data_IF_099068190931
#
_entry.id   IF_099068190931
#
_cell.length_a   1.000
_cell.length_b   1.000
_cell.length_c   1.000
_cell.angle_alpha   90.00
_cell.angle_beta   90.00
_cell.angle_gamma   90.00
#
_symmetry.space_group_name_H-M   'P 1'
#
loop_
_entity.id
_entity.type
_entity.pdbx_description
1 polymer ?
#
# COMPACT_ATOMS: atom_id res chain seq x y z
N UNK A 1 -4.05 7.06 -26.58
CA UNK A 1 -3.77 7.72 -25.82
C UNK A 1 -4.55 8.87 -25.09
N UNK A 2 -5.65 9.51 -26.13
CA UNK A 2 -6.87 10.56 -25.77
C UNK A 2 -8.09 10.03 -24.80
N UNK A 3 -8.32 8.72 -24.76
CA UNK A 3 -9.11 8.07 -23.83
C UNK A 3 -8.94 7.93 -22.64
N UNK A 4 -7.90 7.82 -22.23
CA UNK A 4 -7.18 7.59 -20.61
C UNK A 4 -7.45 8.95 -20.02
N UNK A 5 -7.10 9.86 -20.89
CA UNK A 5 -7.08 11.26 -20.21
C UNK A 5 -8.37 11.74 -19.72
N UNK A 6 -9.48 11.49 -20.91
CA UNK A 6 -10.37 11.87 -20.57
C UNK A 6 -11.36 10.90 -19.14
N UNK A 7 -11.02 9.94 -19.19
CA UNK A 7 -11.92 8.92 -18.14
C UNK A 7 -11.09 9.55 -16.64
N UNK A 8 -9.78 10.15 -16.72
CA UNK A 8 -8.87 10.32 -15.48
C UNK A 8 -9.59 11.77 -15.07
N UNK A 9 -9.59 12.80 -15.84
CA UNK A 9 -10.03 14.35 -15.77
C UNK A 9 -11.76 13.50 -15.23
N UNK A 10 -12.62 13.16 -15.58
CA UNK A 10 -13.92 13.10 -14.88
C UNK A 10 -14.41 11.99 -13.56
N UNK A 11 -12.79 11.61 -13.09
CA UNK A 11 -12.53 11.05 -11.71
C UNK A 11 -12.02 11.40 -10.33
N UNK A 12 -11.21 12.44 -11.26
CA UNK A 12 -10.40 12.96 -10.32
C UNK A 12 -10.79 14.91 -10.05
N UNK A 13 -10.28 15.45 -9.09
CA UNK A 13 -10.07 16.92 -9.13
C UNK A 13 -8.89 17.19 -10.06
N UNK A 14 -8.91 18.17 -9.99
CA UNK A 14 -7.16 19.19 -11.14
C UNK A 14 -6.19 18.69 -9.62
N UNK A 15 -6.45 19.07 -8.61
CA UNK A 15 -5.60 19.02 -7.57
C UNK A 15 -5.13 17.37 -7.14
N UNK A 16 -6.20 16.37 -7.26
CA UNK A 16 -5.94 14.93 -6.84
C UNK A 16 -4.99 14.22 -8.36
N UNK A 17 -5.41 15.12 -9.50
CA UNK A 17 -4.67 14.82 -11.12
C UNK A 17 -3.13 15.54 -10.32
N UNK A 18 -2.55 16.38 -10.23
CA UNK A 18 -1.53 17.12 -9.73
C UNK A 18 -0.63 16.21 -8.81
N UNK A 19 -1.23 16.01 -7.43
CA UNK A 19 -0.71 15.17 -6.73
C UNK A 19 -0.31 13.94 -7.07
N UNK A 20 -1.03 13.11 -7.84
CA UNK A 20 -0.69 11.67 -8.84
C UNK A 20 0.29 11.93 -9.63
N UNK A 21 0.44 13.12 -10.58
CA UNK A 21 1.72 13.33 -11.20
C UNK A 21 2.99 13.49 -10.62
N UNK A 22 2.64 14.72 -9.45
CA UNK A 22 3.63 14.01 -8.70
C UNK A 22 4.38 13.17 -7.89
N UNK A 23 4.17 12.25 -7.71
CA UNK A 23 4.31 11.76 -7.41
C UNK A 23 4.87 10.32 -7.74
N UNK A 24 3.64 10.05 -9.12
CA UNK A 24 4.49 9.59 -10.31
C UNK A 24 5.65 10.02 -10.80
N UNK A 25 5.94 11.24 -10.88
CA UNK A 25 6.81 11.75 -11.32
C UNK A 25 8.30 11.35 -10.01
N UNK A 26 7.96 11.58 -9.31
CA UNK A 26 9.35 11.07 -7.92
C UNK A 26 9.19 9.53 -7.99
N UNK A 27 8.14 8.75 -8.70
CA UNK A 27 8.28 7.43 -8.51
C UNK A 27 9.97 6.88 -9.57
N UNK A 28 9.39 7.68 -10.34
CA UNK A 28 10.21 7.42 -12.37
C UNK A 28 11.74 7.95 -11.55
N UNK A 29 11.79 9.13 -11.20
CA UNK A 29 12.76 9.56 -10.33
C UNK A 29 13.87 8.59 -9.93
N UNK A 30 13.15 8.33 -8.36
CA UNK A 30 13.50 7.33 -7.93
C UNK A 30 14.46 5.72 -8.80
N UNK A 31 13.50 5.58 -9.56
CA UNK A 31 13.91 4.10 -10.21
C UNK A 31 15.00 4.30 -11.02
N UNK A 32 15.28 5.45 -11.44
CA UNK A 32 16.38 5.96 -12.14
C UNK A 32 17.46 5.62 -10.96
N UNK A 33 17.66 5.90 -9.80
CA UNK A 33 18.71 5.55 -8.95
C UNK A 33 19.14 4.12 -8.66
N UNK A 34 18.31 3.48 -9.28
CA UNK A 34 17.94 1.49 -9.01
C UNK A 34 19.00 1.05 -10.24
N UNK A 35 19.03 -0.46 -9.82
CA UNK A 35 19.38 -1.25 -11.05
C UNK A 35 18.58 -1.75 -11.54
N UNK A 36 18.93 -2.25 -13.08
CA UNK A 36 17.74 -2.90 -13.82
C UNK A 36 16.96 -4.09 -13.26
N UNK A 37 17.33 -4.73 -12.47
CA UNK A 37 16.70 -6.00 -11.63
C UNK A 37 16.08 -5.25 -10.23
N UNK A 38 16.47 -4.11 -9.49
CA UNK A 38 16.04 -3.68 -8.64
C UNK A 38 14.67 -2.85 -9.13
N UNK A 39 14.93 -2.35 -10.08
CA UNK A 39 13.73 -1.42 -10.90
C UNK A 39 12.50 -2.41 -11.62
N UNK A 40 12.03 -3.82 -11.71
CA UNK A 40 11.10 -4.42 -11.82
C UNK A 40 10.45 -5.15 -10.58
N UNK A 41 11.46 -4.83 -9.15
CA UNK A 41 11.14 -5.32 -8.42
C UNK A 41 10.48 -4.15 -7.31
N UNK A 42 10.61 -3.12 -7.61
CA UNK A 42 9.47 -1.93 -7.06
C UNK A 42 8.29 -1.93 -7.15
N UNK A 43 7.08 -1.44 -6.08
CA UNK A 43 5.97 -1.11 -6.73
C UNK A 43 5.71 -0.33 -5.71
N UNK A 44 5.21 0.84 -6.77
CA UNK A 44 4.54 1.99 -5.99
C UNK A 44 2.88 1.64 -5.54
N UNK A 45 2.78 1.89 -3.96
CA UNK A 45 1.36 1.67 -3.69
C UNK A 45 0.51 3.14 -3.51
N UNK A 46 -0.37 3.77 -3.91
CA UNK A 46 -0.98 4.88 -4.00
C UNK A 46 -2.26 4.66 -3.43
N UNK A 47 -2.62 5.33 -2.53
CA UNK A 47 -4.38 5.64 -2.10
C UNK A 47 -4.80 6.74 -2.71
N UNK A 48 -5.98 6.51 -3.73
CA UNK A 48 -6.67 7.63 -4.38
C UNK A 48 -8.18 7.89 -3.81
N UNK A 49 -8.76 9.16 -3.88
CA UNK A 49 -10.05 9.18 -3.64
C UNK A 49 -10.67 9.68 -5.11
N UNK A 50 -11.77 8.68 -5.15
CA UNK A 50 -12.54 9.21 -6.60
C UNK A 50 -13.98 9.37 -6.24
N UNK A 51 -14.44 10.15 -7.25
CA UNK A 51 -16.06 10.52 -6.95
C UNK A 51 -16.90 9.46 -7.82
N UNK A 52 -17.51 8.44 -7.48
CA UNK A 52 -18.75 7.64 -8.34
C UNK A 52 -19.78 8.09 -7.95
N UNK A 53 -20.30 8.62 -8.74
CA UNK A 53 -21.84 8.82 -8.76
C UNK A 53 -22.04 9.86 -7.52
N UNK A 54 -20.93 10.90 -7.67
CA UNK A 54 -21.30 11.27 -6.15
C UNK A 54 -20.59 11.01 -5.16
N UNK A 55 -20.48 9.94 -4.85
CA UNK A 55 -20.09 9.10 -3.74
C UNK A 55 -18.38 9.24 -3.79
N UNK A 56 -17.92 9.54 -2.53
CA UNK A 56 -16.30 9.32 -2.29
C UNK A 56 -16.08 8.06 -1.75
N UNK A 57 -15.33 7.51 -3.15
CA UNK A 57 -14.70 6.13 -3.26
C UNK A 57 -12.91 5.92 -2.78
N UNK A 58 -12.76 5.09 -2.01
CA UNK A 58 -11.24 5.01 -1.85
C UNK A 58 -10.77 3.97 -2.98
N UNK A 59 -9.93 3.91 -3.61
CA UNK A 59 -9.13 3.20 -4.80
C UNK A 59 -7.80 3.13 -4.04
N UNK A 60 -7.21 2.04 -4.21
CA UNK A 60 -5.88 1.67 -3.91
C UNK A 60 -5.39 1.30 -5.67
N UNK A 61 -4.28 2.37 -5.75
CA UNK A 61 -3.28 1.79 -6.82
C UNK A 61 -1.98 1.01 -6.69
N UNK A 62 -1.83 0.16 -7.85
CA UNK A 62 -0.59 0.34 -7.61
C UNK A 62 0.51 0.05 -8.94
N UNK A 63 1.57 0.56 -9.16
CA UNK A 63 2.46 0.47 -10.35
C UNK A 63 3.45 -0.29 -10.17
N UNK A 64 3.98 -1.28 -11.29
CA UNK A 64 5.35 -2.12 -10.90
C UNK A 64 5.38 -1.56 -12.62
N UNK A 65 6.86 -1.31 -12.78
CA UNK A 65 7.58 -1.26 -13.67
C UNK A 65 8.01 -2.84 -14.42
N UNK A 66 7.48 -3.15 -15.58
CA UNK A 66 7.33 -4.66 -15.98
C UNK A 66 8.18 -4.53 -17.45
N UNK A 67 8.92 -3.42 -17.90
CA UNK A 67 9.67 -4.16 -19.07
C UNK A 67 10.38 -2.80 -19.16
N UNK A 68 11.65 -2.38 -19.41
CA UNK A 68 13.04 -1.59 -18.99
C UNK A 68 13.31 -1.88 -20.88
N UNK A 69 13.97 -0.76 -21.23
CA UNK A 69 14.10 -0.43 -23.05
C UNK A 69 15.40 -0.85 -23.19
N UNK A 70 16.35 -0.64 -23.69
CA UNK A 70 17.71 -1.14 -24.20
C UNK A 70 18.65 -0.26 -23.50
N UNK A 71 18.07 0.95 -22.86
CA UNK A 71 18.78 1.96 -21.85
C UNK A 71 18.70 1.84 -20.14
N UNK A 72 17.87 0.53 -19.89
CA UNK A 72 17.41 0.85 -18.48
C UNK A 72 16.20 1.11 -18.14
N UNK A 73 15.61 2.23 -19.18
CA UNK A 73 14.45 2.38 -18.77
C UNK A 73 13.07 2.44 -19.00
N UNK A 74 12.34 2.36 -17.76
CA UNK A 74 10.73 2.10 -17.91
C UNK A 74 10.19 2.19 -19.40
N UNK A 75 10.01 1.39 -19.94
CA UNK A 75 9.17 1.89 -21.33
C UNK A 75 7.98 0.87 -20.81
N UNK A 76 7.42 -0.12 -20.00
CA UNK A 76 5.85 -0.21 -19.68
C UNK A 76 5.96 -0.51 -18.15
N UNK A 77 5.38 -0.02 -17.77
CA UNK A 77 4.66 -0.61 -16.09
C UNK A 77 3.17 -0.46 -16.43
N UNK A 78 3.09 -1.75 -15.11
CA UNK A 78 1.34 -2.73 -14.96
C UNK A 78 1.23 -0.97 -13.92
N UNK A 79 -0.18 -0.81 -14.16
CA UNK A 79 -0.92 -0.45 -13.35
C UNK A 79 -2.54 -1.03 -12.52
N UNK A 80 -2.49 -1.28 -11.44
CA UNK A 80 -3.67 -1.85 -11.03
C UNK A 80 -4.54 -1.04 -10.04
N UNK A 81 -5.68 -1.28 -10.33
CA UNK A 81 -6.54 -0.58 -9.10
C UNK A 81 -7.49 -1.61 -8.56
N UNK A 82 -7.69 -1.52 -7.12
CA UNK A 82 -8.05 -2.47 -6.08
C UNK A 82 -9.52 -1.32 -5.41
N UNK A 83 -10.27 -1.61 -4.92
CA UNK A 83 -10.94 -0.81 -4.12
C UNK A 83 -11.34 -1.80 -2.99
N UNK A 84 -10.52 -0.96 -1.91
CA UNK A 84 -9.78 -1.69 -0.39
C UNK A 84 -11.38 -1.21 0.36
N UNK A 85 -11.52 -2.18 1.80
CA UNK A 85 -12.38 -2.25 2.84
C UNK A 85 -12.17 -1.34 3.44
N UNK A 86 -11.22 -0.76 3.61
CA UNK A 86 -10.85 0.55 5.11
C UNK A 86 -11.30 1.96 3.76
N UNK A 87 -11.83 2.38 5.30
CA UNK A 87 -12.21 4.04 4.50
C UNK A 87 -11.06 5.13 4.72
N UNK A 88 -9.65 4.59 5.31
CA UNK A 88 -8.75 5.76 5.27
C UNK A 88 -7.60 5.58 4.36
N UNK A 89 -7.41 7.12 3.67
CA UNK A 89 -6.50 6.90 3.05
C UNK A 89 -4.88 6.80 3.32
N UNK A 90 -4.67 5.48 2.73
CA UNK A 90 -2.80 5.76 3.31
C UNK A 90 -2.11 6.65 2.35
N UNK A 91 -0.91 6.17 2.74
CA UNK A 91 0.13 7.14 1.87
C UNK A 91 0.55 6.46 0.87
N UNK A 92 1.39 7.18 0.46
CA UNK A 92 2.34 6.79 -1.53
C UNK A 92 3.70 5.90 -0.23
N UNK A 93 3.91 5.03 -0.73
CA UNK A 93 4.62 4.26 -0.36
C UNK A 93 5.56 3.38 -2.26
N UNK A 94 6.79 2.93 -1.85
CA UNK A 94 7.41 2.29 -2.07
C UNK A 94 7.74 0.87 -2.01
N UNK A 95 7.42 -0.04 -2.59
CA UNK A 95 8.32 -1.36 -1.76
C UNK A 95 8.42 -2.06 -2.41
N UNK A 96 9.82 -2.66 -2.12
CA UNK A 96 10.38 -3.62 -2.77
C UNK A 96 10.36 -5.20 -2.75
N UNK A 97 9.74 -5.88 -3.51
CA UNK A 97 9.89 -7.15 -3.53
C UNK A 97 10.79 -7.52 -2.39
N UNK A 98 10.38 -8.72 -1.55
CA UNK A 98 11.53 -9.12 -0.85
C UNK A 98 12.03 -8.48 0.19
N UNK A 99 11.75 -7.20 0.28
CA UNK A 99 12.73 -6.31 1.37
C UNK A 99 11.46 -5.90 2.24
N UNK A 100 12.31 -5.85 3.32
CA UNK A 100 11.58 -5.46 5.02
C UNK A 100 11.04 -4.32 4.87
N UNK A 101 12.13 -3.25 4.27
CA UNK A 101 12.23 -1.57 4.33
C UNK A 101 11.06 -1.29 2.81
N UNK A 102 10.27 -0.04 3.63
CA UNK A 102 9.41 0.50 2.55
C UNK A 102 9.79 2.18 2.34
N UNK A 103 9.69 2.86 1.47
CA UNK A 103 9.75 3.98 1.17
C UNK A 103 8.29 4.77 1.12
N UNK A 104 8.44 6.11 2.00
CA UNK A 104 7.48 6.45 2.21
C UNK A 104 7.26 7.56 2.02
N UNK A 105 6.30 8.40 0.77
CA UNK A 105 6.81 9.77 0.19
C UNK A 105 5.71 10.99 1.24
N UNK A 106 7.20 11.87 1.23
CA UNK A 106 7.04 12.75 2.10
C UNK A 106 7.88 14.36 1.59
N UNK A 107 6.59 15.19 1.18
CA UNK A 107 7.12 16.13 0.67
C UNK A 107 7.87 16.53 -0.59
N UNK A 108 7.57 15.73 -1.98
CA UNK A 108 8.36 15.21 -2.71
C UNK A 108 9.68 14.36 -2.56
N UNK A 109 9.79 13.85 -1.60
CA UNK A 109 10.46 12.57 -1.63
C UNK A 109 10.66 11.82 -1.05
N UNK A 110 11.19 10.45 -1.15
CA UNK A 110 11.23 9.10 -0.98
C UNK A 110 12.22 8.64 0.81
N UNK A 111 11.24 8.95 1.57
CA UNK A 111 12.02 8.79 3.40
C UNK A 111 11.99 7.07 3.62
N UNK A 112 13.11 6.71 3.97
CA UNK A 112 12.94 5.36 4.20
C UNK A 112 12.11 5.37 5.64
N UNK A 113 11.06 4.22 5.77
CA UNK A 113 9.99 4.26 7.09
C UNK A 113 10.32 3.17 7.21
N UNK A 114 10.84 2.66 8.59
CA UNK A 114 10.85 1.37 9.49
C UNK A 114 9.34 1.49 10.12
N UNK A 115 8.72 2.26 10.13
CA UNK A 115 7.68 3.01 11.25
C UNK A 115 6.41 1.93 11.00
N UNK A 116 5.63 1.31 10.00
CA UNK A 116 5.23 0.35 9.77
C UNK A 116 5.31 -1.23 9.48
N UNK A 117 6.70 -1.06 10.11
CA UNK A 117 7.04 -2.99 10.33
C UNK A 117 5.64 -3.29 11.67
N UNK A 118 5.48 -4.05 10.94
CA UNK A 118 4.78 -5.02 11.93
C UNK A 118 5.95 -6.15 12.64
N UNK A 119 5.89 -6.22 14.07
CA UNK A 119 6.55 -7.33 14.75
C UNK A 119 6.07 -8.86 14.25
N UNK A 120 7.08 -9.73 14.40
CA UNK A 120 6.69 -11.03 14.35
C UNK A 120 5.27 -11.53 15.03
N UNK A 121 5.31 -11.22 16.28
CA UNK A 121 4.20 -11.73 16.49
C UNK A 121 2.80 -10.99 16.06
N UNK A 122 2.80 -9.69 15.86
CA UNK A 122 2.24 -8.59 15.14
C UNK A 122 1.73 -9.42 13.82
N UNK A 123 2.34 -9.70 12.97
CA UNK A 123 2.67 -10.31 11.24
C UNK A 123 1.70 -11.67 11.80
N UNK A 124 1.89 -12.33 12.65
CA UNK A 124 1.51 -13.84 12.71
C UNK A 124 -0.23 -13.83 13.12
N UNK A 125 -0.25 -12.83 14.46
CA UNK A 125 -2.15 -12.53 14.74
C UNK A 125 -2.48 -11.94 13.49
N UNK A 126 -2.22 -10.80 12.81
CA UNK A 126 -2.71 -11.22 11.35
C UNK A 126 -2.98 -11.92 10.36
N UNK A 127 -1.96 -12.67 10.51
CA UNK A 127 -2.24 -14.08 9.36
C UNK A 127 -3.05 -14.93 9.99
N UNK A 128 -3.21 -15.02 10.85
CA UNK A 128 -4.28 -15.93 11.76
C UNK A 128 -5.54 -15.58 11.31
N UNK A 129 -5.97 -14.03 11.60
CA UNK A 129 -6.72 -13.09 11.61
C UNK A 129 -7.67 -13.32 10.21
N UNK A 130 -6.79 -13.63 9.54
CA UNK A 130 -7.01 -13.47 7.66
C UNK A 130 -7.58 -15.11 8.10
N UNK A 131 -7.61 -15.80 8.65
CA UNK A 131 -8.16 -17.22 8.29
C UNK A 131 -9.57 -17.30 9.03
N UNK A 132 -9.64 -16.17 9.43
CA UNK A 132 -11.13 -15.92 10.54
C UNK A 132 -10.91 -16.70 12.11
N UNK A 133 -9.89 -16.54 12.41
CA UNK A 133 -9.64 -17.13 13.68
C UNK A 133 -10.31 -15.94 14.90
N UNK A 134 -11.06 -16.73 15.86
CA UNK A 134 -11.55 -15.37 16.60
C UNK A 134 -9.93 -15.27 18.03
N UNK A 135 -9.89 -14.27 18.68
CA UNK A 135 -9.01 -13.69 19.59
C UNK A 135 -8.64 -14.83 20.06
N UNK A 136 -9.36 -15.77 21.03
CA UNK A 136 -9.57 -16.81 21.66
C UNK A 136 -8.80 -17.95 20.54
N UNK A 137 -9.17 -18.34 19.91
CA UNK A 137 -8.59 -19.19 18.94
C UNK A 137 -7.02 -18.88 18.54
N UNK A 138 -6.76 -17.73 18.48
CA UNK A 138 -5.17 -17.09 18.15
C UNK A 138 -4.48 -17.23 19.31
N UNK A 139 -4.99 -16.91 20.33
CA UNK A 139 -4.53 -17.21 21.87
C UNK A 139 -4.35 -18.39 22.36
N UNK A 140 -5.42 -19.60 21.93
CA UNK A 140 -4.69 -20.81 21.64
C UNK A 140 -3.39 -21.60 21.00
N UNK A 141 -3.91 -21.30 19.65
CA UNK A 141 -2.67 -21.53 18.95
C UNK A 141 -1.23 -20.95 19.23
N UNK A 142 -1.16 -19.56 19.82
CA UNK A 142 -0.18 -18.72 20.22
C UNK A 142 0.58 -19.22 21.62
N UNK A 143 -0.38 -19.76 22.24
CA UNK A 143 -0.25 -19.96 23.89
C UNK A 143 -0.19 -18.64 24.48
N UNK A 144 -0.74 -17.89 24.31
CA UNK A 144 -1.47 -16.61 24.63
C UNK A 144 -3.08 -16.07 25.31
N UNK A 145 -2.37 -15.84 26.49
CA UNK A 145 -4.18 -15.35 26.52
C UNK A 145 -4.80 -14.78 25.57
N UNK A 146 -5.93 -15.03 25.66
CA UNK A 146 -7.27 -13.33 24.57
C UNK A 146 -7.23 -12.74 25.25
N UNK A 147 -6.66 -12.07 26.11
CA UNK A 147 -6.45 -10.66 26.45
C UNK A 147 -5.16 -9.88 25.94
N UNK A 148 -4.03 -10.95 26.01
CA UNK A 148 -2.73 -10.48 24.98
C UNK A 148 -3.07 -10.46 23.88
N UNK A 149 -3.89 -11.08 22.94
CA UNK A 149 -4.14 -10.85 21.34
C UNK A 149 -5.15 -9.48 21.67
N UNK A 150 -6.25 -9.50 22.27
CA UNK A 150 -6.81 -8.35 21.90
C UNK A 150 -5.86 -6.79 21.90
N UNK A 151 -5.06 -7.06 23.23
CA UNK A 151 -3.85 -6.16 23.28
C UNK A 151 -3.17 -5.67 22.41
N UNK A 152 -2.64 -6.78 21.17
CA UNK A 152 -1.87 -7.09 20.36
C UNK A 152 -2.97 -6.29 19.14
N UNK A 153 -3.59 -6.61 18.97
CA UNK A 153 -4.67 -6.33 17.75
C UNK A 153 -4.99 -4.69 18.20
N UNK A 154 -5.03 -4.46 19.13
CA UNK A 154 -4.96 -2.82 19.48
C UNK A 154 -4.09 -1.96 18.56
N UNK A 155 -2.97 -2.07 19.46
CA UNK A 155 -1.86 -2.37 19.02
C UNK A 155 -1.43 -1.75 17.06
N UNK A 156 -1.69 -3.01 16.67
CA UNK A 156 -1.77 -3.16 15.26
C UNK A 156 -2.87 -1.99 14.95
N UNK A 157 -4.04 -2.03 15.33
CA UNK A 157 -4.88 -0.94 14.65
C UNK A 157 -4.24 0.58 14.98
N UNK A 158 -3.66 0.70 16.21
CA UNK A 158 -3.42 2.26 16.13
C UNK A 158 -1.86 2.66 15.24
N UNK A 159 -1.40 1.21 15.45
CA UNK A 159 0.43 1.45 14.21
C UNK A 159 -0.31 1.17 12.80
N UNK A 160 -1.51 1.16 12.28
CA UNK A 160 -1.46 0.84 11.25
C UNK A 160 -3.20 1.92 10.45
N UNK A 161 -3.22 2.89 11.88
CA UNK A 161 -4.49 3.67 11.54
C UNK A 161 -5.24 3.49 10.94
N UNK A 162 -5.37 2.10 11.45
CA UNK A 162 -7.17 1.67 11.28
C UNK A 162 -8.20 1.16 12.54
N UNK A 163 -9.30 0.92 11.89
CA UNK A 163 -10.43 0.41 13.38
C UNK A 163 -10.71 -0.42 13.76
N UNK A 164 -10.24 -1.43 12.91
CA UNK A 164 -10.86 -2.96 13.01
C UNK A 164 -9.60 -3.83 12.31
N UNK A 165 -9.93 -5.09 12.64
CA UNK A 165 -9.26 -6.17 12.19
C UNK A 165 -9.59 -5.99 10.62
N UNK A 166 -10.46 -6.16 10.12
CA UNK A 166 -10.87 -6.12 8.31
C UNK A 166 -10.43 -5.18 7.83
N UNK A 167 -10.27 -3.83 8.20
CA UNK A 167 -9.85 -2.63 7.80
C UNK A 167 -7.83 -3.18 7.83
N UNK A 168 -7.48 -3.57 9.02
CA UNK A 168 -6.27 -3.83 9.52
C UNK A 168 -5.26 -5.25 7.95
N UNK A 169 -6.48 -5.90 8.04
CA UNK A 169 -6.68 -7.35 6.95
C UNK A 169 -6.26 -6.57 5.63
N UNK A 170 -7.04 -5.59 5.13
CA UNK A 170 -7.27 -5.14 3.95
C UNK A 170 -5.83 -4.28 3.87
N UNK A 171 -5.54 -2.90 4.80
CA UNK A 171 -4.41 -2.86 5.18
C UNK A 171 -3.18 -3.56 4.30
N UNK A 172 -3.14 -4.75 5.17
CA UNK A 172 -1.92 -5.06 5.27
C UNK A 172 -1.73 -6.28 3.87
N UNK A 173 -2.74 -6.09 3.05
CA UNK A 173 -2.64 -6.89 1.90
C UNK A 173 -2.47 -6.29 0.49
N UNK A 174 -3.19 -4.87 0.54
CA UNK A 174 -2.91 -3.41 -0.18
C UNK A 174 -1.40 -3.32 -0.40
N UNK A 175 -0.89 -3.41 0.89
CA UNK A 175 0.57 -2.62 1.11
C UNK A 175 1.69 -3.83 1.17
N UNK A 176 1.49 -5.07 0.89
CA UNK A 176 2.36 -6.42 0.96
C UNK A 176 3.40 -6.22 2.30
N UNK A 177 2.43 -5.96 3.54
CA UNK A 177 3.03 -6.15 4.45
C UNK A 177 3.27 -6.99 5.22
N UNK A 178 2.61 -8.40 4.70
CA UNK A 178 2.68 -9.73 5.24
C UNK A 178 4.20 -10.89 4.72
#
# INVERSE_FOLDING_TARGET
MKDIDYCVKNMFSEVQIKEIREIDSAFYSFLKTLSNEQKTQCILHTDLCMFINGNKTLLHRTITPYVLDVNGDVWLSLCAFTFPSRANTGNAIIKMKRSKCHYQYNNGCWDISTNTELTEIESRILSLSTTGLSAMQIGSFMHLSEATIKSHKQAIFKKLGVLNISEAISYVVDYDLL
#
